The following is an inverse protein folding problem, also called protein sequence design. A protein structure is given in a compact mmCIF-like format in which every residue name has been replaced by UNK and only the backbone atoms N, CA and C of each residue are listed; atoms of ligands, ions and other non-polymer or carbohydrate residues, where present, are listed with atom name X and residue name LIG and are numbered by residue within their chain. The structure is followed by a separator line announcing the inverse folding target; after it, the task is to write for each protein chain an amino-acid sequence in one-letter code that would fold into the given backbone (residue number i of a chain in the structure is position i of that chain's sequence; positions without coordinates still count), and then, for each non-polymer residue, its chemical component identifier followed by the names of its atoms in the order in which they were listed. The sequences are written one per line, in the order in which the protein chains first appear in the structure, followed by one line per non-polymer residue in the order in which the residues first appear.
data_IF_065860457709
#
_entry.id   IF_065860457709
#
_cell.length_a   1.000
_cell.length_b   1.000
_cell.length_c   1.000
_cell.angle_alpha   90.00
_cell.angle_beta   90.00
_cell.angle_gamma   90.00
#
_symmetry.space_group_name_H-M   'P 1'
#
loop_
_entity.id
_entity.type
_entity.pdbx_description
1 polymer ?
#
# COMPACT_ATOMS: atom_id res chain seq x y z
N UNK A 1 14.61 14.77 8.99
CA UNK A 1 13.85 14.04 8.38
C UNK A 1 14.10 12.69 8.63
N UNK A 2 13.08 11.94 9.72
CA UNK A 2 13.01 10.77 10.24
C UNK A 2 12.29 9.73 9.06
N UNK A 3 13.35 9.14 7.97
CA UNK A 3 12.50 7.93 7.35
C UNK A 3 12.84 6.89 8.10
N UNK A 4 11.44 6.35 7.87
CA UNK A 4 11.10 4.80 8.74
C UNK A 4 11.24 4.06 7.84
N UNK A 5 12.38 2.98 7.79
CA UNK A 5 12.47 1.86 7.24
C UNK A 5 11.63 0.82 7.50
N UNK A 6 10.18 0.40 6.82
CA UNK A 6 9.25 -0.67 6.64
C UNK A 6 9.45 -2.06 6.08
N UNK A 7 9.65 -2.86 6.91
CA UNK A 7 9.34 -4.49 6.20
C UNK A 7 8.73 -4.50 4.94
N UNK A 8 9.43 -4.82 3.72
CA UNK A 8 8.54 -4.96 2.34
C UNK A 8 7.08 -5.69 2.47
N UNK A 9 6.85 -6.67 3.14
CA UNK A 9 5.91 -7.13 3.95
C UNK A 9 4.64 -6.28 4.28
N UNK A 10 4.86 -5.47 4.96
CA UNK A 10 4.02 -4.28 5.77
C UNK A 10 3.96 -2.84 4.47
N UNK A 11 4.61 -3.19 3.35
CA UNK A 11 4.24 -2.22 2.86
C UNK A 11 3.56 -2.58 1.88
N UNK A 12 3.39 -3.94 1.42
CA UNK A 12 2.32 -4.70 0.83
C UNK A 12 1.52 -5.00 1.42
N UNK A 13 0.87 -5.46 2.64
CA UNK A 13 -0.23 -5.15 3.42
C UNK A 13 -0.78 -4.21 3.49
N UNK A 14 -0.24 -2.76 4.25
CA UNK A 14 -0.52 -1.04 3.76
C UNK A 14 -1.54 -1.14 2.36
N UNK A 15 -0.78 -1.59 1.30
CA UNK A 15 -1.71 -1.34 0.11
C UNK A 15 -2.36 -2.29 -0.45
N UNK A 16 -2.23 -3.58 0.05
CA UNK A 16 -3.94 -4.31 0.44
C UNK A 16 -4.72 -3.69 1.23
N UNK A 17 -4.63 -3.63 2.05
CA UNK A 17 -6.01 -2.88 2.70
C UNK A 17 -6.30 -1.89 2.74
N UNK A 18 -5.70 -0.77 1.29
CA UNK A 18 -6.33 -0.09 0.87
C UNK A 18 -6.96 -0.20 -0.01
N UNK A 19 -6.26 -1.28 -0.83
CA UNK A 19 -6.96 -1.44 -2.15
C UNK A 19 -8.34 -1.96 -1.98
N UNK A 20 -8.67 -3.05 -0.49
CA UNK A 20 -9.72 -3.29 -0.04
C UNK A 20 -10.26 -2.32 0.72
N UNK A 21 -10.31 -1.01 0.77
CA UNK A 21 -10.98 0.19 1.13
C UNK A 21 -11.28 0.17 2.65
N UNK A 22 -9.78 -0.08 3.01
CA UNK A 22 -9.85 0.28 4.56
C UNK A 22 -9.59 1.81 4.67
N UNK A 23 -9.65 2.40 5.53
CA UNK A 23 -8.99 3.95 5.76
C UNK A 23 -7.60 3.42 6.26
N UNK A 24 -7.13 4.81 6.15
CA UNK A 24 -5.59 4.88 6.84
C UNK A 24 -5.57 4.82 7.91
N UNK A 25 -6.35 5.73 9.14
CA UNK A 25 -6.11 5.42 10.25
C UNK A 25 -6.59 3.71 10.68
N UNK A 26 -7.46 3.10 10.19
CA UNK A 26 -8.07 1.98 10.28
C UNK A 26 -6.64 0.64 9.96
N UNK A 27 -5.87 0.92 9.15
CA UNK A 27 -4.79 0.18 8.49
C UNK A 27 -3.76 0.47 9.55
N UNK A 28 -3.35 1.84 10.37
CA UNK A 28 -2.70 2.46 11.30
C UNK A 28 -2.76 1.45 12.67
N UNK A 29 -3.89 1.46 12.65
CA UNK A 29 -4.43 0.99 14.05
C UNK A 29 -4.36 -0.37 13.91
N UNK A 30 -4.58 -1.28 12.58
CA UNK A 30 -4.71 -2.73 12.77
C UNK A 30 -2.82 -3.12 12.52
N UNK A 31 -2.11 -2.66 12.09
CA UNK A 31 -0.27 -2.52 11.71
C UNK A 31 0.24 -2.17 12.72
N UNK A 32 -0.08 -1.27 13.64
CA UNK A 32 0.76 -0.73 14.61
C UNK A 32 1.69 0.14 14.41
N UNK A 33 1.43 0.14 13.04
CA UNK A 33 2.30 1.61 12.50
C UNK A 33 1.76 3.21 11.72
N UNK A 34 2.39 4.18 12.35
CA UNK A 34 1.93 5.22 11.16
C UNK A 34 2.52 5.61 9.97
N UNK A 35 1.55 5.20 9.08
CA UNK A 35 2.07 5.45 7.87
C UNK A 35 1.10 6.86 7.68
N UNK A 36 1.98 7.39 6.70
CA UNK A 36 1.97 8.67 6.02
C UNK A 36 0.99 8.78 5.01
N UNK A 37 -0.34 9.75 4.56
CA UNK A 37 -1.15 9.74 3.53
C UNK A 37 -0.22 9.95 2.48
N UNK A 38 0.76 10.68 2.04
CA UNK A 38 1.70 10.73 1.26
C UNK A 38 2.15 9.48 0.77
N UNK A 39 2.90 8.75 1.76
CA UNK A 39 3.54 7.46 1.88
C UNK A 39 2.74 6.00 0.60
N UNK A 40 1.35 6.27 1.29
CA UNK A 40 0.54 5.19 0.89
C UNK A 40 -0.07 5.45 -0.82
N UNK A 41 -0.18 6.90 -0.79
CA UNK A 41 -0.51 7.46 -1.92
C UNK A 41 0.50 7.19 -3.07
N UNK A 42 1.49 7.51 -2.97
CA UNK A 42 2.92 6.99 -3.41
C UNK A 42 2.85 5.71 -4.13
N UNK A 43 2.60 5.02 -2.75
CA UNK A 43 2.56 2.78 -2.44
C UNK A 43 1.37 2.54 -3.73
N UNK A 44 0.05 3.30 -3.89
CA UNK A 44 -0.70 2.88 -4.59
C UNK A 44 -0.45 3.27 -6.25
N UNK A 45 -0.08 4.48 -6.27
CA UNK A 45 0.51 4.98 -7.46
C UNK A 45 1.53 3.66 -8.13
N UNK A 46 2.58 3.54 -7.38
CA UNK A 46 3.81 2.43 -7.81
C UNK A 46 3.05 1.15 -7.88
N UNK A 47 2.06 0.70 -6.76
CA UNK A 47 1.21 -0.72 -7.54
C UNK A 47 0.58 -0.41 -8.89
N UNK A 48 -0.05 0.75 -9.13
CA UNK A 48 -0.98 0.47 -10.43
C UNK A 48 -0.12 0.69 -11.38
N UNK A 49 1.22 1.35 -11.43
CA UNK A 49 2.34 1.36 -12.57
C UNK A 49 2.97 -0.19 -12.58
N UNK A 50 3.15 -0.48 -11.49
CA UNK A 50 4.31 -2.05 -11.37
C UNK A 50 3.11 -2.83 -11.29
N UNK A 51 1.56 -2.66 -11.39
CA UNK A 51 0.93 -3.73 -12.26
C UNK A 51 1.11 -3.82 -13.38
N UNK A 52 2.53 -4.57 -13.41
CA UNK A 52 2.52 -5.94 -14.44
C UNK A 52 1.01 -6.83 -14.38
N UNK A 53 -0.35 -6.39 -14.84
CA UNK A 53 -1.06 -7.16 -14.87
C UNK A 53 -0.81 -7.79 -16.37
N UNK A 54 -0.59 -8.96 -16.51
CA UNK A 54 -0.31 -9.46 -17.96
C UNK A 54 -2.09 -9.47 -18.09
N UNK A 55 -2.53 -9.08 -19.13
CA UNK A 55 -3.88 -8.86 -19.45
C UNK A 55 -4.31 -10.30 -19.34
N UNK A 56 -5.44 -10.76 -19.14
CA UNK A 56 -5.85 -12.14 -19.26
C UNK A 56 -5.82 -12.70 -20.83
N UNK A 57 -4.67 -13.44 -21.36
CA UNK A 57 -5.86 -14.01 -22.83
C UNK A 57 -6.69 -14.36 -23.41
N UNK A 58 -7.60 -14.23 -22.18
CA UNK A 58 -8.84 -15.36 -22.58
C UNK A 58 -10.05 -13.68 -22.05
N UNK A 59 -9.71 -12.69 -22.15
CA UNK A 59 -10.55 -11.28 -22.22
C UNK A 59 -10.34 -10.28 -23.54
#
# INVERSE_FOLDING_TARGET
MLFVSYAPATKVTVVQMSLQGHSLPSICNTLGYSVSPQSLYRSKDLHEMTRSVIRNPEE
#
